data_IF_869939542725
#
_entry.id   IF_869939542725
#
_cell.length_a   1.000
_cell.length_b   1.000
_cell.length_c   1.000
_cell.angle_alpha   90.00
_cell.angle_beta   90.00
_cell.angle_gamma   90.00
#
_symmetry.space_group_name_H-M   'P 1'
#
loop_
_entity.id
_entity.type
_entity.pdbx_description
1 polymer ?
#
# COMPACT_ATOMS: atom_id res chain seq x y z
N UNK A 1 -18.64 12.51 -28.03
CA UNK A 1 -17.68 12.92 -26.67
C UNK A 1 -16.28 12.75 -27.15
N UNK A 2 -15.52 13.46 -26.33
CA UNK A 2 -13.95 13.65 -26.60
C UNK A 2 -13.34 13.50 -24.83
N UNK A 3 -12.33 12.87 -24.67
CA UNK A 3 -11.49 12.70 -23.36
C UNK A 3 -9.99 13.62 -23.66
N UNK A 4 -9.65 14.00 -22.79
CA UNK A 4 -8.58 15.64 -22.31
C UNK A 4 -7.78 14.78 -21.31
N UNK A 5 -6.70 14.81 -21.57
CA UNK A 5 -5.89 13.90 -20.34
C UNK A 5 -4.44 14.68 -20.37
N UNK A 6 -4.63 15.74 -18.91
CA UNK A 6 -3.51 16.32 -18.98
C UNK A 6 -2.48 15.80 -17.86
N UNK A 7 -1.08 15.93 -17.85
CA UNK A 7 -0.09 15.41 -17.33
C UNK A 7 0.69 16.68 -17.36
N UNK A 8 1.36 17.12 -15.76
CA UNK A 8 1.93 17.79 -15.75
C UNK A 8 3.72 17.39 -15.92
N UNK A 9 4.90 17.77 -16.09
CA UNK A 9 6.05 17.11 -16.27
C UNK A 9 6.43 16.89 -14.78
N UNK A 10 7.00 15.77 -14.45
CA UNK A 10 7.89 15.68 -13.45
C UNK A 10 8.86 16.71 -13.01
N UNK A 11 9.36 16.67 -11.40
CA UNK A 11 10.20 17.13 -10.78
C UNK A 11 11.75 17.53 -11.50
N UNK A 12 11.91 18.83 -11.58
CA UNK A 12 13.16 19.42 -13.10
C UNK A 12 13.76 19.26 -12.02
N UNK A 13 15.81 19.49 -11.96
CA UNK A 13 16.49 20.01 -11.94
C UNK A 13 16.85 21.33 -11.82
N UNK A 14 17.35 22.01 -10.11
CA UNK A 14 18.06 23.12 -10.43
C UNK A 14 19.84 23.00 -10.16
N UNK A 15 19.88 21.94 -10.42
CA UNK A 15 21.75 21.46 -10.04
C UNK A 15 22.82 22.14 -10.69
N UNK A 16 22.32 22.31 -12.04
CA UNK A 16 23.51 23.07 -12.83
C UNK A 16 22.57 24.47 -13.56
N UNK A 17 23.26 25.39 -13.36
CA UNK A 17 23.16 26.89 -12.78
C UNK A 17 23.22 27.10 -14.57
N UNK A 18 23.49 26.46 -15.18
CA UNK A 18 24.67 26.88 -16.80
C UNK A 18 23.20 26.57 -17.94
N UNK A 19 22.19 25.79 -17.36
CA UNK A 19 21.48 25.21 -18.32
C UNK A 19 20.22 26.18 -18.70
N UNK A 20 19.65 26.52 -19.97
CA UNK A 20 18.35 27.04 -20.32
C UNK A 20 17.04 26.61 -19.67
N UNK A 21 16.58 26.92 -18.85
CA UNK A 21 15.25 26.90 -18.55
C UNK A 21 14.61 25.51 -19.40
N UNK A 22 14.27 25.83 -20.77
CA UNK A 22 13.78 24.67 -21.56
C UNK A 22 14.96 23.62 -21.44
N UNK A 23 16.18 23.11 -21.40
CA UNK A 23 16.92 22.11 -21.38
C UNK A 23 16.97 21.36 -20.01
N UNK A 24 16.58 22.11 -18.95
CA UNK A 24 16.35 21.57 -17.58
C UNK A 24 15.51 19.90 -17.70
N UNK A 25 16.70 19.13 -17.08
CA UNK A 25 16.62 17.72 -16.63
C UNK A 25 15.40 17.27 -15.61
N UNK A 26 14.72 16.25 -15.90
CA UNK A 26 14.45 15.77 -14.31
C UNK A 26 15.44 15.52 -13.06
N UNK A 27 15.17 15.51 -12.31
CA UNK A 27 15.92 15.45 -10.55
C UNK A 27 15.13 13.85 -10.50
N UNK A 28 16.82 12.98 -9.71
CA UNK A 28 16.32 11.84 -9.13
C UNK A 28 14.93 12.08 -8.34
N UNK A 29 14.23 12.90 -8.26
CA UNK A 29 12.52 12.73 -7.24
C UNK A 29 11.86 12.98 -8.63
N UNK A 30 12.00 13.51 -9.47
CA UNK A 30 11.12 13.55 -10.86
C UNK A 30 11.35 11.89 -11.40
N UNK A 31 12.31 11.12 -11.50
CA UNK A 31 12.61 9.99 -12.18
C UNK A 31 11.98 8.87 -11.24
N UNK A 32 11.73 8.86 -10.01
CA UNK A 32 11.48 8.31 -9.10
C UNK A 32 9.34 7.99 -9.26
N UNK A 33 9.06 9.23 -9.65
CA UNK A 33 7.54 9.43 -9.78
C UNK A 33 6.97 8.41 -10.83
N UNK A 34 7.99 8.49 -11.79
CA UNK A 34 7.27 8.18 -13.47
C UNK A 34 7.15 6.83 -13.44
N UNK A 35 7.48 5.82 -12.96
CA UNK A 35 7.12 4.39 -12.86
C UNK A 35 5.45 4.18 -12.06
N UNK A 36 5.25 4.76 -10.92
CA UNK A 36 3.80 4.18 -10.29
C UNK A 36 2.72 5.12 -10.82
N UNK A 37 3.68 6.45 -11.53
CA UNK A 37 2.51 7.15 -12.22
C UNK A 37 1.92 6.67 -13.64
N UNK A 38 2.95 5.71 -14.28
CA UNK A 38 2.88 5.24 -15.90
C UNK A 38 1.47 4.20 -15.58
N UNK A 39 2.06 3.14 -14.54
CA UNK A 39 1.08 2.02 -13.98
C UNK A 39 -0.87 2.59 -14.03
N UNK A 40 -0.64 3.88 -13.11
CA UNK A 40 -1.85 4.48 -13.17
C UNK A 40 -2.85 5.04 -14.20
N UNK A 41 -1.95 5.91 -15.01
CA UNK A 41 -2.47 6.60 -16.25
C UNK A 41 -2.52 5.82 -17.19
N UNK A 42 -1.85 4.51 -17.43
CA UNK A 42 -2.51 3.41 -18.43
C UNK A 42 -3.36 2.86 -18.21
N UNK A 43 -3.74 2.32 -16.90
CA UNK A 43 -4.79 2.01 -16.76
C UNK A 43 -6.45 2.28 -16.74
N UNK A 44 -6.14 4.11 -17.07
CA UNK A 44 -7.53 4.98 -17.67
C UNK A 44 -7.32 5.05 -19.29
N UNK A 45 -6.19 4.36 -19.82
CA UNK A 45 -6.37 4.71 -21.46
C UNK A 45 -5.67 5.55 -21.92
N UNK A 46 -5.02 6.54 -21.14
CA UNK A 46 -4.25 8.10 -21.29
C UNK A 46 -3.39 7.82 -22.53
N UNK A 47 -3.07 6.55 -22.78
CA UNK A 47 -2.33 6.14 -23.85
C UNK A 47 -2.36 5.53 -25.35
N UNK A 48 -4.04 5.18 -25.38
CA UNK A 48 -4.60 4.59 -26.82
C UNK A 48 -5.03 6.08 -27.62
N UNK A 49 -5.22 7.42 -27.40
CA UNK A 49 -5.18 8.57 -28.11
C UNK A 49 -3.95 8.75 -28.43
N UNK A 50 -3.67 10.41 -28.99
CA UNK A 50 -2.76 10.92 -29.47
C UNK A 50 -2.52 11.74 -28.28
N UNK A 51 -0.95 11.47 -28.26
CA UNK A 51 -0.06 12.02 -26.90
C UNK A 51 0.71 13.53 -27.36
N UNK A 52 0.56 14.46 -26.94
CA UNK A 52 1.34 15.93 -27.61
C UNK A 52 2.14 16.16 -26.15
N UNK A 53 3.31 16.18 -26.22
CA UNK A 53 4.36 16.33 -25.50
C UNK A 53 4.89 17.78 -25.46
N UNK A 54 4.96 18.79 -24.76
CA UNK A 54 6.13 19.96 -25.06
C UNK A 54 7.63 19.40 -25.22
N UNK A 55 8.30 20.47 -25.87
CA UNK A 55 9.41 20.01 -26.50
C UNK A 55 10.53 20.17 -25.85
N UNK A 56 10.33 20.98 -24.16
CA UNK A 56 11.41 20.57 -22.93
C UNK A 56 11.47 19.68 -22.56
N UNK A 57 13.21 19.48 -22.34
CA UNK A 57 13.76 18.23 -21.80
C UNK A 57 13.10 17.85 -20.69
N UNK A 58 12.21 18.30 -19.72
CA UNK A 58 12.17 17.50 -18.51
C UNK A 58 10.55 16.92 -19.07
N UNK A 59 9.68 17.29 -20.05
CA UNK A 59 8.69 16.79 -20.05
C UNK A 59 9.10 15.66 -21.46
N UNK A 60 9.83 15.51 -22.50
CA UNK A 60 10.63 14.53 -22.92
C UNK A 60 11.02 13.24 -21.92
N UNK A 61 11.73 13.76 -20.95
CA UNK A 61 12.00 12.61 -20.13
C UNK A 61 10.64 12.27 -19.36
N UNK A 62 9.95 12.96 -18.61
CA UNK A 62 9.04 12.81 -18.34
C UNK A 62 7.76 11.81 -19.21
N UNK A 63 7.51 11.85 -20.42
CA UNK A 63 7.00 11.31 -21.71
C UNK A 63 7.56 9.74 -21.34
N UNK A 64 9.24 9.87 -21.92
CA UNK A 64 9.74 8.40 -21.64
C UNK A 64 10.00 7.36 -20.71
N UNK A 65 9.24 7.96 -19.85
CA UNK A 65 9.72 7.26 -18.45
C UNK A 65 7.84 6.90 -18.27
N UNK A 66 6.27 7.70 -19.29
CA UNK A 66 5.58 7.19 -18.71
C UNK A 66 4.96 6.29 -19.46
N UNK A 67 5.97 6.39 -20.84
CA UNK A 67 5.04 5.90 -22.13
C UNK A 67 6.00 4.62 -22.22
N UNK A 68 5.27 3.34 -22.12
CA UNK A 68 5.66 1.68 -22.19
C UNK A 68 6.16 2.06 -24.05
N UNK A 69 6.98 1.21 -24.73
CA UNK A 69 7.79 1.15 -25.98
C UNK A 69 6.36 0.81 -27.12
N UNK A 70 5.82 0.09 -26.72
CA UNK A 70 4.85 -0.19 -27.87
C UNK A 70 3.58 0.90 -28.12
N UNK A 71 3.92 2.44 -27.20
CA UNK A 71 2.93 3.07 -27.37
C UNK A 71 3.58 4.98 -28.01
N UNK A 72 4.40 4.33 -28.54
CA UNK A 72 5.66 5.72 -28.72
C UNK A 72 5.31 6.38 -30.49
N UNK A 73 4.18 5.38 -31.54
CA UNK A 73 4.08 5.96 -32.26
C UNK A 73 2.86 6.53 -32.52
N UNK A 74 2.30 6.85 -31.30
CA UNK A 74 0.90 8.04 -31.18
C UNK A 74 1.84 9.53 -30.51
N UNK A 75 2.92 9.48 -30.48
CA UNK A 75 3.34 10.69 -29.57
C UNK A 75 3.90 11.43 -30.89
N UNK A 76 3.67 12.86 -30.71
CA UNK A 76 4.07 14.25 -31.39
C UNK A 76 4.65 14.88 -30.49
N UNK A 77 5.23 15.52 -30.94
CA UNK A 77 5.85 16.82 -30.14
C UNK A 77 5.40 18.28 -30.48
N UNK A 78 5.22 18.83 -29.68
CA UNK A 78 4.19 20.13 -29.89
C UNK A 78 4.55 21.41 -28.66
N UNK A 79 5.78 21.76 -29.43
CA UNK A 79 5.99 22.91 -28.73
C UNK A 79 5.38 24.09 -28.35
N UNK A 80 4.51 24.13 -28.63
CA UNK A 80 3.43 25.69 -28.00
C UNK A 80 2.87 25.16 -27.10
N UNK A 81 3.23 23.34 -26.37
CA UNK A 81 2.88 23.11 -25.16
C UNK A 81 3.99 23.79 -24.08
N UNK A 82 5.33 24.00 -24.47
CA UNK A 82 6.12 24.67 -23.56
C UNK A 82 5.59 26.39 -23.37
N UNK A 83 4.39 26.13 -22.95
CA UNK A 83 3.76 27.46 -22.28
C UNK A 83 3.04 27.74 -21.14
N UNK A 84 2.91 28.82 -20.44
CA UNK A 84 2.64 29.07 -19.36
C UNK A 84 1.14 30.05 -19.58
N UNK A 85 0.37 30.01 -20.58
CA UNK A 85 -0.94 30.47 -20.63
C UNK A 85 -1.53 29.37 -21.62
N UNK A 86 -2.95 29.58 -20.73
CA UNK A 86 -3.96 28.62 -20.84
C UNK A 86 -4.69 28.70 -22.41
N UNK A 87 -4.83 30.23 -22.13
CA UNK A 87 -5.58 30.37 -23.56
C UNK A 87 -4.79 29.47 -24.84
N UNK A 88 -3.48 29.71 -24.72
CA UNK A 88 -2.67 28.89 -25.87
C UNK A 88 -3.20 27.51 -26.40
N UNK A 89 -2.95 26.84 -24.96
CA UNK A 89 -3.19 25.68 -25.32
C UNK A 89 -4.95 25.13 -25.66
N UNK A 90 -6.04 26.46 -24.99
CA UNK A 90 -7.41 26.17 -25.65
C UNK A 90 -7.32 26.19 -26.78
N UNK A 91 -6.83 27.29 -27.32
CA UNK A 91 -6.99 27.68 -29.03
C UNK A 91 -6.36 26.52 -29.71
N UNK A 92 -5.10 26.16 -29.46
CA UNK A 92 -4.61 25.05 -30.12
C UNK A 92 -5.35 23.79 -29.96
N UNK A 93 -6.08 23.57 -28.93
CA UNK A 93 -7.05 22.49 -28.77
C UNK A 93 -8.22 22.39 -30.03
N UNK A 94 -8.63 23.94 -30.02
CA UNK A 94 -10.11 23.92 -30.89
C UNK A 94 -9.52 23.19 -32.38
N UNK A 95 -8.50 23.54 -32.85
CA UNK A 95 -7.91 23.06 -34.57
C UNK A 95 -7.52 21.36 -34.10
N UNK A 96 -7.91 20.71 -33.26
CA UNK A 96 -8.01 19.43 -33.20
C UNK A 96 -9.15 18.24 -33.70
N UNK A 97 -9.11 16.81 -33.95
CA UNK A 97 -10.25 16.30 -34.61
C UNK A 97 -10.08 15.09 -33.89
N UNK A 98 -8.94 14.17 -33.04
CA UNK A 98 -8.94 12.87 -32.31
C UNK A 98 -10.12 13.08 -31.11
N UNK A 99 -10.83 12.05 -30.74
CA UNK A 99 -11.21 11.75 -30.33
C UNK A 99 -10.52 11.93 -28.75
N UNK A 100 -9.83 11.83 -28.43
CA UNK A 100 -8.93 11.32 -26.58
C UNK A 100 -7.43 12.03 -27.33
N UNK A 101 -7.03 13.02 -26.75
CA UNK A 101 -5.96 13.75 -26.56
C UNK A 101 -5.24 13.58 -24.66
N UNK A 102 -4.17 13.36 -25.14
CA UNK A 102 -3.63 13.76 -23.66
C UNK A 102 -1.96 14.34 -23.88
N UNK A 103 -2.24 15.75 -23.09
CA UNK A 103 -1.06 16.75 -23.19
C UNK A 103 -0.21 16.83 -22.20
N UNK A 104 0.97 16.58 -22.03
CA UNK A 104 2.17 16.48 -21.35
C UNK A 104 2.69 17.79 -21.59
N UNK A 105 2.64 18.73 -20.09
CA UNK A 105 3.15 20.29 -20.19
C UNK A 105 3.19 20.90 -18.95
N UNK A 106 3.32 22.25 -18.98
CA UNK A 106 3.74 23.00 -17.65
C UNK A 106 1.98 23.71 -16.70
N UNK A 107 2.55 24.10 -16.14
CA UNK A 107 2.18 24.94 -15.26
C UNK A 107 2.93 26.44 -15.28
N UNK A 108 1.64 27.20 -14.40
CA UNK A 108 0.33 27.21 -14.59
C UNK A 108 -0.96 26.66 -16.17
N UNK A 109 -0.60 27.05 -17.26
CA UNK A 109 -1.06 26.76 -18.14
C UNK A 109 -2.21 25.42 -18.23
N UNK A 110 -1.79 24.31 -17.87
CA UNK A 110 -2.76 23.00 -17.79
C UNK A 110 -4.01 23.28 -15.78
N UNK A 111 -3.24 23.79 -15.26
CA UNK A 111 -4.22 24.22 -13.74
C UNK A 111 -5.09 25.20 -14.46
N UNK A 112 -4.61 26.09 -15.21
CA UNK A 112 -5.29 27.10 -15.25
C UNK A 112 -6.61 26.58 -16.42
N UNK A 113 -6.02 25.96 -17.23
CA UNK A 113 -7.01 25.10 -18.59
C UNK A 113 -7.79 24.16 -17.75
N UNK A 114 -7.59 23.55 -16.45
CA UNK A 114 -8.51 23.13 -15.63
C UNK A 114 -9.65 23.54 -15.28
N UNK A 115 -8.87 24.63 -14.26
CA UNK A 115 -10.03 25.63 -13.54
C UNK A 115 -10.74 26.52 -14.86
N UNK A 116 -10.73 26.62 -15.71
CA UNK A 116 -11.38 27.06 -16.84
C UNK A 116 -12.69 25.85 -17.29
N UNK A 117 -12.06 24.79 -17.39
CA UNK A 117 -13.01 23.39 -18.12
C UNK A 117 -13.76 22.97 -17.19
N UNK A 118 -13.70 23.09 -16.01
CA UNK A 118 -14.17 22.22 -14.74
C UNK A 118 -14.79 23.20 -13.86
N UNK A 119 -16.22 22.88 -13.21
CA UNK A 119 -16.74 23.38 -12.41
C UNK A 119 -16.03 23.55 -10.84
N UNK A 120 -15.33 22.28 -10.56
CA UNK A 120 -14.84 22.27 -9.25
C UNK A 120 -13.21 21.73 -9.52
N UNK A 121 -12.33 22.48 -9.74
CA UNK A 121 -11.39 21.37 -10.21
C UNK A 121 -10.24 21.64 -8.83
N UNK A 122 -9.17 20.76 -8.92
CA UNK A 122 -8.41 20.53 -7.92
C UNK A 122 -7.60 21.87 -7.45
N UNK A 123 -7.62 21.98 -6.48
CA UNK A 123 -6.74 23.47 -5.73
C UNK A 123 -5.45 23.19 -6.15
N UNK A 124 -4.50 22.52 -6.99
CA UNK A 124 -3.09 22.58 -6.68
C UNK A 124 -2.98 21.50 -7.96
N UNK A 125 -1.88 21.59 -8.71
CA UNK A 125 -1.80 20.19 -10.00
C UNK A 125 -0.39 20.02 -10.20
N UNK A 126 0.67 18.98 -8.64
CA UNK A 126 1.79 19.54 -8.30
C UNK A 126 2.33 18.51 -9.76
N UNK A 127 3.59 18.85 -9.84
CA UNK A 127 4.62 17.54 -10.87
C UNK A 127 4.27 16.25 -10.83
N UNK A 128 4.31 15.60 -11.96
CA UNK A 128 4.02 14.40 -12.14
C UNK A 128 2.28 14.11 -11.87
N UNK A 129 1.47 15.07 -12.14
CA UNK A 129 0.20 14.83 -11.74
C UNK A 129 -0.56 14.20 -12.84
N UNK A 130 -2.00 13.86 -12.76
CA UNK A 130 -2.62 13.36 -14.04
C UNK A 130 -4.05 13.75 -13.59
N UNK A 131 -4.41 14.09 -14.84
CA UNK A 131 -5.98 14.76 -14.74
C UNK A 131 -6.75 13.89 -15.83
N UNK A 132 -7.83 13.38 -15.94
CA UNK A 132 -8.75 12.79 -16.97
C UNK A 132 -10.36 13.91 -16.94
N UNK A 133 -10.16 14.16 -18.11
CA UNK A 133 -11.40 15.33 -18.02
C UNK A 133 -12.65 14.89 -19.56
N UNK A 134 -13.50 14.27 -19.21
CA UNK A 134 -14.61 14.42 -19.85
C UNK A 134 -15.29 15.54 -20.71
N UNK A 135 -15.02 15.67 -21.93
CA UNK A 135 -15.73 16.78 -22.71
C UNK A 135 -17.07 16.47 -23.03
N UNK A 136 -18.81 16.79 -22.71
CA UNK A 136 -19.58 16.16 -23.94
C UNK A 136 -19.66 16.85 -24.62
N UNK A 137 -18.76 17.37 -25.91
CA UNK A 137 -18.35 17.80 -27.57
C UNK A 137 -18.18 16.83 -28.17
N UNK A 138 -18.79 17.08 -29.25
CA UNK A 138 -18.44 16.84 -30.84
C UNK A 138 -16.88 17.15 -31.73
N UNK A 139 -16.99 18.39 -31.36
CA UNK A 139 -15.99 19.12 -31.84
C UNK A 139 -14.76 19.71 -30.92
N UNK A 140 -13.83 20.04 -31.17
CA UNK A 140 -12.73 20.63 -30.12
C UNK A 140 -13.38 22.17 -30.30
N UNK A 141 -13.89 22.66 -31.07
CA UNK A 141 -14.04 24.20 -31.48
C UNK A 141 -14.91 24.35 -30.29
N UNK A 142 -15.68 23.51 -29.74
CA UNK A 142 -16.84 23.71 -28.83
C UNK A 142 -16.29 23.46 -26.98
N UNK A 143 -14.82 23.49 -27.17
CA UNK A 143 -14.23 23.63 -26.11
C UNK A 143 -14.70 25.10 -25.26
N UNK A 144 -14.86 24.72 -23.51
CA UNK A 144 -15.05 25.81 -23.13
C UNK A 144 -15.26 26.18 -21.32
N UNK A 145 -15.84 26.80 -21.30
CA UNK A 145 -15.44 26.77 -19.86
C UNK A 145 -16.93 26.41 -19.40
N UNK A 146 -16.93 25.31 -17.68
CA UNK A 146 -17.49 24.56 -17.19
C UNK A 146 -18.50 23.43 -18.10
N UNK A 147 -17.45 22.92 -18.91
CA UNK A 147 -18.00 22.03 -19.76
C UNK A 147 -17.38 20.72 -19.76
N UNK A 148 -16.26 20.81 -19.14
CA UNK A 148 -15.54 19.26 -18.29
C UNK A 148 -16.48 18.57 -17.31
N UNK A 149 -16.32 17.40 -16.92
CA UNK A 149 -16.40 16.64 -15.92
C UNK A 149 -15.24 16.22 -15.82
N UNK A 150 -14.74 16.14 -14.12
CA UNK A 150 -13.28 15.65 -13.97
C UNK A 150 -13.41 13.81 -13.86
N UNK A 151 -13.39 12.91 -14.47
CA UNK A 151 -13.21 11.64 -14.16
C UNK A 151 -12.19 10.61 -12.97
N UNK A 152 -10.88 11.68 -13.25
CA UNK A 152 -9.96 11.44 -12.21
C UNK A 152 -8.59 11.87 -12.34
N UNK A 153 -8.37 12.46 -11.04
CA UNK A 153 -7.11 12.88 -10.63
C UNK A 153 -6.44 12.37 -10.15
N UNK A 154 -5.06 12.01 -10.25
CA UNK A 154 -3.99 11.27 -9.77
C UNK A 154 -2.64 11.96 -9.26
N UNK A 155 -2.26 12.45 -8.44
CA UNK A 155 -0.97 12.72 -7.83
C UNK A 155 0.13 11.77 -7.74
N UNK A 156 1.27 11.69 -7.15
CA UNK A 156 2.45 10.73 -7.33
C UNK A 156 2.27 10.32 -5.67
N UNK A 157 1.84 11.03 -4.75
CA UNK A 157 1.17 10.17 -3.46
C UNK A 157 -0.32 9.39 -3.09
N UNK A 158 -0.61 9.45 -4.49
CA UNK A 158 -1.75 8.44 -4.54
C UNK A 158 -2.07 7.39 -5.07
N UNK A 159 -0.59 7.34 -5.77
CA UNK A 159 -0.35 6.00 -6.72
C UNK A 159 0.70 5.20 -5.83
N UNK A 160 1.84 6.03 -4.84
CA UNK A 160 3.33 5.33 -4.11
C UNK A 160 3.43 6.24 -2.84
N UNK A 161 3.12 5.23 -1.71
CA UNK A 161 3.36 5.38 -0.89
C UNK A 161 5.16 5.72 -0.21
N UNK A 162 5.99 5.86 -1.02
CA UNK A 162 7.32 6.37 -0.71
C UNK A 162 6.84 7.78 -1.11
N UNK A 163 6.21 8.55 -2.08
CA UNK A 163 6.13 9.20 -2.12
C UNK A 163 4.98 10.06 -1.62
N UNK A 164 3.71 9.57 -0.62
CA UNK A 164 3.38 9.95 0.29
C UNK A 164 3.48 10.05 1.49
N UNK A 165 4.55 9.29 1.98
CA UNK A 165 5.06 9.34 3.36
C UNK A 165 6.56 10.18 3.22
N UNK A 166 6.95 10.84 2.38
CA UNK A 166 7.81 11.70 2.26
C UNK A 166 6.82 12.96 2.93
N UNK A 167 6.04 13.15 2.44
CA UNK A 167 5.31 14.69 2.60
C UNK A 167 4.38 14.35 4.40
N UNK A 168 5.40 13.45 4.88
CA UNK A 168 4.49 13.50 6.04
C UNK A 168 5.04 14.04 7.12
N UNK A 169 4.60 14.74 8.20
CA UNK A 169 5.22 15.20 9.62
C UNK A 169 5.44 13.85 10.24
N UNK A 170 6.29 13.96 11.03
CA UNK A 170 6.39 12.71 11.76
C UNK A 170 5.76 13.34 13.01
N UNK A 171 4.78 12.53 13.50
CA UNK A 171 4.12 13.00 14.82
C UNK A 171 5.33 12.16 15.84
N UNK A 172 5.64 12.76 17.18
CA UNK A 172 6.45 12.20 18.00
C UNK A 172 5.67 12.06 19.02
N UNK A 173 4.67 11.05 19.82
CA UNK A 173 4.52 10.39 21.06
C UNK A 173 5.45 10.81 21.88
N UNK A 174 5.54 11.48 23.30
CA UNK A 174 6.34 11.32 24.06
C UNK A 174 6.07 9.87 24.71
N UNK A 175 7.24 8.98 24.74
CA UNK A 175 7.28 8.01 25.58
C UNK A 175 7.73 7.85 27.12
N UNK A 176 7.91 9.00 27.54
CA UNK A 176 8.40 9.37 29.11
C UNK A 176 6.78 9.40 29.64
N UNK A 177 6.31 10.55 28.88
CA UNK A 177 4.84 10.80 29.25
C UNK A 177 4.02 9.45 30.14
N UNK A 178 3.11 10.10 31.39
CA UNK A 178 2.04 9.02 31.85
C UNK A 178 1.34 8.62 30.99
N UNK A 179 1.29 7.09 31.04
CA UNK A 179 -0.04 5.83 30.37
C UNK A 179 -1.29 6.66 30.25
N UNK A 180 -1.39 7.35 30.96
CA UNK A 180 -3.15 8.09 30.97
C UNK A 180 -3.08 9.29 29.47
N UNK A 181 -2.17 9.46 29.19
CA UNK A 181 -1.60 10.69 27.79
C UNK A 181 -1.31 9.63 26.83
N UNK A 182 -0.02 8.74 26.85
CA UNK A 182 0.31 7.83 25.92
C UNK A 182 -0.41 7.29 25.24
N UNK A 183 -0.82 6.36 25.73
CA UNK A 183 -2.29 5.38 25.11
C UNK A 183 -3.24 5.87 24.29
N UNK A 184 -4.24 6.78 24.89
CA UNK A 184 -4.68 7.34 23.43
C UNK A 184 -4.26 8.33 22.65
N UNK A 185 -3.10 8.86 23.03
CA UNK A 185 -1.97 9.23 21.52
C UNK A 185 -1.90 8.91 21.18
N UNK A 186 -1.18 7.79 21.08
CA UNK A 186 -1.21 6.51 20.50
C UNK A 186 -2.19 5.73 19.39
N UNK A 187 -3.16 5.38 20.14
CA UNK A 187 -4.82 5.21 19.96
C UNK A 187 -5.17 5.97 18.32
N UNK A 188 -4.93 7.49 18.84
CA UNK A 188 -5.44 8.50 18.00
C UNK A 188 -4.46 8.32 16.77
N UNK A 189 -3.50 7.83 17.07
CA UNK A 189 -2.15 8.53 15.92
C UNK A 189 -2.17 6.79 15.10
N UNK A 190 -2.69 5.74 15.87
CA UNK A 190 -3.26 4.74 14.64
C UNK A 190 -4.44 5.03 14.15
N UNK A 191 -4.90 5.56 14.38
CA UNK A 191 -6.70 6.00 13.71
C UNK A 191 -6.11 7.10 12.50
N UNK A 192 -5.26 7.84 13.06
CA UNK A 192 -4.88 8.85 11.81
C UNK A 192 -4.44 8.17 10.82
N UNK A 193 -3.36 7.20 10.77
CA UNK A 193 -2.86 6.43 9.83
C UNK A 193 -3.54 5.43 9.21
N UNK A 194 -4.39 5.03 9.79
CA UNK A 194 -5.68 4.10 9.08
C UNK A 194 -6.36 4.72 8.25
N UNK A 195 -6.48 6.05 8.75
CA UNK A 195 -7.36 7.38 7.82
C UNK A 195 -6.92 7.75 6.38
N UNK A 196 -5.40 8.17 6.88
CA UNK A 196 -4.61 8.76 5.95
C UNK A 196 -4.25 7.52 4.91
N UNK A 197 -4.24 6.76 5.00
CA UNK A 197 -3.83 5.49 3.73
C UNK A 197 -4.49 4.70 2.95
N UNK A 198 -6.06 4.84 3.53
CA UNK A 198 -7.21 4.37 2.61
C UNK A 198 -6.81 4.93 1.64
N UNK A 199 -7.00 6.66 0.68
CA UNK A 199 -6.82 6.85 -0.35
C UNK A 199 -6.00 6.10 -1.19
N UNK A 200 -4.84 5.56 -1.03
CA UNK A 200 -4.08 4.76 -1.40
C UNK A 200 -4.54 2.98 -1.61
N UNK A 201 -5.02 2.88 -0.17
CA UNK A 201 -5.30 1.32 -0.29
C UNK A 201 -6.58 1.57 -1.24
N UNK A 202 -7.17 2.04 -1.62
CA UNK A 202 -8.42 2.16 -2.51
C UNK A 202 -8.01 2.18 -3.83
N UNK A 203 -6.87 2.77 -3.91
CA UNK A 203 -6.87 2.70 -5.31
C UNK A 203 -5.46 1.87 -5.92
N UNK A 204 -5.12 0.85 -5.15
CA UNK A 204 -4.33 -0.12 -5.20
C UNK A 204 -3.22 -0.15 -6.29
N UNK A 205 -2.59 0.26 -6.25
CA UNK A 205 -1.72 0.92 -6.93
C UNK A 205 -0.09 0.78 -6.68
N UNK A 206 0.37 0.71 -5.40
CA UNK A 206 1.07 0.35 -4.55
C UNK A 206 0.50 -0.47 -3.14
N UNK A 207 1.13 -1.90 -3.68
CA UNK A 207 0.53 -2.53 -2.15
C UNK A 207 1.19 -2.14 -0.28
N UNK A 208 1.99 -1.54 -0.54
CA UNK A 208 2.81 -0.82 0.83
C UNK A 208 2.14 0.10 1.08
N UNK A 209 0.78 0.67 0.94
CA UNK A 209 -0.08 1.51 1.24
C UNK A 209 -1.19 0.17 2.27
N UNK A 210 -1.76 -0.98 1.61
CA UNK A 210 -2.14 -2.18 2.21
C UNK A 210 -1.41 -2.73 3.36
N UNK A 211 -0.12 -3.06 3.32
CA UNK A 211 0.68 -3.06 4.12
C UNK A 211 0.90 -2.20 5.35
N UNK A 212 0.91 -0.91 5.23
CA UNK A 212 1.05 0.13 6.21
C UNK A 212 -0.32 -0.02 6.84
N UNK A 213 -1.08 0.08 6.62
CA UNK A 213 -2.56 0.10 6.49
C UNK A 213 -3.09 -1.14 7.59
N UNK A 214 -2.62 -2.54 6.86
CA UNK A 214 -2.93 -3.43 7.94
C UNK A 214 -2.00 -3.32 9.39
N UNK A 215 -0.56 -2.79 9.38
CA UNK A 215 -0.28 -2.74 10.45
C UNK A 215 -0.48 -1.70 11.43
N UNK A 216 -1.34 -0.55 11.09
CA UNK A 216 -1.88 0.34 11.75
C UNK A 216 -3.11 -0.34 12.55
N UNK A 217 -3.70 -0.92 11.60
CA UNK A 217 -4.91 -1.64 12.09
C UNK A 217 -4.85 -2.52 13.17
N UNK A 218 -3.65 -3.64 12.80
CA UNK A 218 -2.98 -4.51 13.84
C UNK A 218 -2.64 -3.87 15.40
N UNK A 219 -1.60 -2.64 15.06
CA UNK A 219 -1.62 -1.57 16.66
C UNK A 219 -1.96 -1.06 17.80
N UNK A 220 -3.36 -0.58 16.19
CA UNK A 220 -4.81 -0.33 17.16
C UNK A 220 -5.18 -1.14 18.21
N UNK A 221 -5.40 -2.37 17.43
CA UNK A 221 -6.00 -3.54 18.08
C UNK A 221 -4.87 -4.28 19.09
N UNK A 222 -4.12 -4.42 19.16
CA UNK A 222 -3.10 -4.71 20.01
C UNK A 222 -2.68 -4.02 21.21
N UNK A 223 -2.79 -2.50 20.89
CA UNK A 223 -2.72 -1.49 22.26
C UNK A 223 -4.35 -1.87 22.58
N UNK A 224 -5.23 -1.69 21.97
CA UNK A 224 -6.45 -1.57 22.57
C UNK A 224 -7.07 -3.15 23.50
N UNK A 225 -6.45 -4.45 23.24
CA UNK A 225 -6.06 -5.56 23.37
C UNK A 225 -5.69 -6.00 24.75
N UNK A 226 -4.22 -4.73 25.07
CA UNK A 226 -3.41 -5.01 26.38
C UNK A 226 -4.24 -3.66 27.47
N UNK A 227 -4.80 -2.95 26.88
CA UNK A 227 -5.85 -2.13 27.86
C UNK A 227 -6.49 -3.15 28.30
N UNK A 228 -7.47 -3.92 27.53
CA UNK A 228 -8.61 -4.74 27.51
C UNK A 228 -8.16 -5.73 28.97
N UNK A 229 -6.80 -6.41 28.58
CA UNK A 229 -6.71 -7.26 29.48
C UNK A 229 -6.27 -7.12 30.85
N UNK A 230 -6.15 -5.87 31.17
CA UNK A 230 -5.70 -4.89 32.50
C UNK A 230 -6.96 -4.60 33.21
N UNK A 231 -7.87 -3.92 32.35
CA UNK A 231 -8.78 -3.22 32.80
C UNK A 231 -9.89 -4.01 32.43
N UNK A 232 -10.44 -4.92 31.68
CA UNK A 232 -11.50 -5.99 31.29
C UNK A 232 -12.60 -4.63 30.72
N UNK A 233 -12.45 -3.94 30.69
CA UNK A 233 -13.18 -3.30 29.98
C UNK A 233 -14.37 -3.76 28.65
N UNK A 234 -15.70 -3.51 28.64
CA UNK A 234 -16.58 -4.06 27.91
C UNK A 234 -16.83 -3.64 26.31
N UNK A 235 -16.78 -2.09 26.32
CA UNK A 235 -16.79 -1.10 24.77
C UNK A 235 -15.37 -1.08 24.51
N UNK A 236 -14.28 -0.91 25.17
CA UNK A 236 -12.86 -1.70 23.98
C UNK A 236 -12.93 -3.09 23.38
N UNK A 237 -13.69 -4.04 24.65
CA UNK A 237 -13.94 -5.19 24.02
C UNK A 237 -14.37 -5.42 22.51
N UNK A 238 -15.30 -4.35 22.74
CA UNK A 238 -16.46 -4.53 20.97
C UNK A 238 -15.92 -4.02 20.05
N UNK A 239 -14.77 -2.77 20.49
CA UNK A 239 -14.17 -2.30 19.22
C UNK A 239 -13.02 -3.06 18.73
N UNK A 240 -12.23 -3.78 20.00
CA UNK A 240 -11.02 -4.56 19.55
C UNK A 240 -11.88 -5.61 18.75
N UNK A 241 -12.93 -6.42 18.59
CA UNK A 241 -13.82 -7.37 17.56
C UNK A 241 -13.82 -6.68 16.33
N UNK A 242 -14.47 -5.11 16.32
CA UNK A 242 -14.54 -4.48 14.93
C UNK A 242 -13.18 -4.56 14.58
N UNK A 243 -12.10 -3.98 14.73
CA UNK A 243 -10.47 -3.82 14.56
C UNK A 243 -10.25 -5.20 13.88
N UNK A 244 -10.32 -6.61 14.47
CA UNK A 244 -10.33 -7.36 14.24
C UNK A 244 -10.64 -8.11 13.27
N UNK A 245 -12.52 -8.03 12.82
CA UNK A 245 -12.82 -7.68 11.64
C UNK A 245 -12.36 -7.23 10.46
N UNK A 246 -11.63 -5.96 10.15
CA UNK A 246 -11.51 -5.04 9.52
C UNK A 246 -9.42 -5.07 8.96
N UNK A 247 -9.25 -5.61 10.38
CA UNK A 247 -7.64 -6.48 9.89
C UNK A 247 -8.00 -8.14 9.18
N UNK A 248 -8.86 -8.64 9.85
CA UNK A 248 -8.95 -9.64 8.78
C UNK A 248 -9.34 -9.71 7.57
N UNK A 249 -9.85 -8.85 7.13
CA UNK A 249 -10.69 -8.10 5.85
C UNK A 249 -9.32 -7.75 4.59
N UNK A 250 -8.26 -7.66 5.64
CA UNK A 250 -6.55 -7.14 4.30
C UNK A 250 -6.10 -8.31 4.26
N UNK A 251 -6.22 -9.61 4.82
CA UNK A 251 -5.17 -10.79 5.50
C UNK A 251 -5.22 -11.18 3.78
N UNK A 252 -6.10 -11.85 2.78
CA UNK A 252 -5.55 -12.67 2.27
C UNK A 252 -5.15 -11.50 0.85
N UNK A 253 -5.31 -10.78 1.00
CA UNK A 253 -5.09 -9.66 -0.17
C UNK A 253 -3.41 -9.57 -0.12
N UNK A 254 -2.93 -9.04 1.38
CA UNK A 254 -1.89 -8.92 1.63
C UNK A 254 -0.69 -10.25 1.27
N UNK A 255 -1.38 -11.14 1.81
CA UNK A 255 -0.85 -12.30 1.73
C UNK A 255 -0.60 -12.42 0.43
N UNK A 256 -1.46 -12.28 -0.79
CA UNK A 256 -1.30 -12.71 -2.04
C UNK A 256 0.04 -11.18 -2.57
N UNK A 257 -0.11 -10.10 -2.07
CA UNK A 257 1.13 -9.57 -2.43
C UNK A 257 2.34 -9.73 -2.05
N UNK A 258 2.67 -10.35 -0.84
CA UNK A 258 3.65 -11.19 -0.39
C UNK A 258 3.85 -12.23 -0.60
N UNK A 259 3.47 -13.12 -1.24
CA UNK A 259 3.66 -13.71 -2.79
C UNK A 259 4.32 -13.78 -3.64
N UNK A 260 3.14 -12.56 -4.70
CA UNK A 260 3.74 -12.17 -5.52
C UNK A 260 5.14 -10.99 -5.46
N UNK A 261 5.24 -10.55 -4.59
CA UNK A 261 6.67 -10.32 -4.13
C UNK A 261 7.55 -11.04 -4.39
N UNK A 262 7.57 -12.03 -3.79
CA UNK A 262 8.40 -13.41 -3.39
C UNK A 262 8.92 -13.75 -4.92
N UNK A 263 7.65 -14.33 -5.38
CA UNK A 263 7.34 -14.91 -6.85
C UNK A 263 8.90 -14.25 -7.50
N UNK A 264 8.36 -12.77 -7.56
CA UNK A 264 9.27 -12.31 -8.52
C UNK A 264 10.89 -11.67 -7.88
N UNK A 265 11.34 -12.08 -6.77
CA UNK A 265 12.66 -12.17 -6.42
C UNK A 265 13.62 -13.42 -5.91
N UNK A 266 12.99 -14.56 -6.00
CA UNK A 266 13.11 -15.79 -5.58
C UNK A 266 14.27 -16.16 -6.47
N UNK A 267 15.60 -16.73 -6.36
CA UNK A 267 16.98 -16.98 -6.90
C UNK A 267 16.00 -19.12 -7.76
N UNK A 268 15.62 -18.83 -8.86
CA UNK A 268 14.88 -20.30 -9.19
C UNK A 268 15.60 -20.77 -10.40
N UNK A 269 15.50 -21.99 -10.40
CA UNK A 269 16.22 -22.53 -11.21
C UNK A 269 15.58 -22.51 -12.42
N UNK A 270 16.22 -22.93 -13.82
CA UNK A 270 15.47 -22.39 -15.48
C UNK A 270 14.46 -23.15 -15.52
N UNK A 271 14.44 -24.67 -14.79
CA UNK A 271 13.15 -25.26 -15.25
C UNK A 271 11.69 -24.93 -14.25
N UNK A 272 12.15 -24.54 -13.09
CA UNK A 272 10.95 -23.94 -12.22
C UNK A 272 10.81 -22.94 -12.51
N UNK A 273 11.62 -21.58 -13.24
CA UNK A 273 11.09 -20.23 -13.39
C UNK A 273 10.56 -20.47 -14.69
N UNK A 274 10.65 -21.08 -15.66
CA UNK A 274 10.13 -21.65 -16.98
C UNK A 274 8.37 -22.39 -16.42
N UNK A 275 8.82 -23.43 -15.47
CA UNK A 275 6.96 -24.05 -15.23
C UNK A 275 6.17 -22.73 -14.51
N UNK A 276 6.61 -21.53 -13.41
CA UNK A 276 5.96 -20.75 -13.03
C UNK A 276 4.84 -19.85 -14.69
N UNK A 277 6.10 -19.49 -15.33
CA UNK A 277 5.60 -18.91 -16.78
C UNK A 277 4.54 -19.68 -17.35
N UNK A 278 4.86 -20.72 -17.81
CA UNK A 278 3.95 -22.25 -18.55
C UNK A 278 2.94 -22.16 -17.88
N UNK A 279 2.44 -22.09 -16.45
CA UNK A 279 1.68 -22.90 -15.40
C UNK A 279 0.68 -21.26 -15.51
N UNK A 280 1.22 -20.47 -15.82
CA UNK A 280 0.00 -19.03 -15.42
C UNK A 280 -0.05 -18.78 -14.30
N UNK A 281 1.24 -18.95 -13.26
CA UNK A 281 0.48 -18.58 -11.57
C UNK A 281 0.67 -17.56 -11.35
N UNK A 282 1.43 -16.82 -11.95
CA UNK A 282 1.80 -15.39 -11.64
C UNK A 282 0.60 -14.52 -11.96
N UNK A 283 -0.01 -14.57 -12.91
CA UNK A 283 -1.34 -13.96 -13.97
C UNK A 283 -2.70 -14.53 -12.93
N UNK A 284 -2.46 -16.02 -12.31
CA UNK A 284 -3.54 -16.33 -11.39
C UNK A 284 -3.87 -15.79 -10.08
N UNK A 285 -2.33 -15.72 -9.79
CA UNK A 285 -2.14 -14.93 -8.34
C UNK A 285 -2.57 -12.93 -8.48
N UNK A 286 -1.98 -12.84 -9.65
CA UNK A 286 -2.38 -11.23 -10.09
C UNK A 286 -3.95 -11.29 -9.29
N UNK A 287 -4.69 -11.86 -10.39
CA UNK A 287 -6.06 -11.92 -10.82
C UNK A 287 -6.77 -12.12 -9.85
N UNK A 288 -6.49 -13.04 -8.25
CA UNK A 288 -6.85 -13.06 -7.46
C UNK A 288 -7.22 -12.18 -6.70
N UNK A 289 -5.52 -11.91 -6.13
CA UNK A 289 -5.10 -10.42 -5.90
C UNK A 289 -6.14 -8.73 -6.13
N UNK A 290 -6.35 -8.84 -7.16
CA UNK A 290 -7.67 -7.89 -7.87
C UNK A 290 -8.78 -8.03 -7.64
N UNK A 291 -9.39 -9.33 -7.40
CA UNK A 291 -10.43 -9.83 -6.73
C UNK A 291 -10.66 -9.54 -5.45
N UNK A 292 -9.66 -9.57 -4.57
CA UNK A 292 -9.54 -9.71 -3.37
C UNK A 292 -9.76 -8.33 -2.68
N UNK A 293 -8.82 -6.68 -4.02
CA UNK A 293 -8.61 -5.81 -3.95
C UNK A 293 -10.44 -5.03 -4.05
N UNK A 294 -11.18 -5.88 -4.63
CA UNK A 294 -11.96 -5.10 -5.06
C UNK A 294 -13.31 -5.35 -4.50
N UNK A 295 -12.85 -6.42 -3.50
CA UNK A 295 -14.12 -6.82 -2.33
C UNK A 295 -13.48 -5.91 -0.68
N UNK A 296 -12.30 -5.80 -0.94
CA UNK A 296 -11.69 -4.87 0.49
C UNK A 296 -12.27 -3.19 -0.11
N UNK A 297 -12.39 -2.76 -1.23
CA UNK A 297 -12.68 -1.51 -1.69
C UNK A 297 -14.26 -1.33 -1.17
N UNK A 298 -14.73 -1.84 -1.35
CA UNK A 298 -16.31 -2.60 -1.49
C UNK A 298 -16.71 -2.10 0.06
N UNK A 299 -15.69 -3.03 1.06
CA UNK A 299 -16.09 -2.86 2.17
C UNK A 299 -15.71 -1.84 2.96
N UNK A 300 -14.57 -1.07 2.19
CA UNK A 300 -14.06 0.48 3.06
C UNK A 300 -14.83 1.18 2.51
N UNK A 301 -15.65 1.27 1.24
CA UNK A 301 -16.63 1.99 1.02
C UNK A 301 -18.09 2.33 1.75
N UNK A 302 -18.29 1.02 2.25
CA UNK A 302 -18.87 0.52 3.13
C UNK A 302 -19.28 1.53 4.21
N UNK A 303 -21.53 1.69 4.62
CA UNK A 303 -22.08 2.51 5.63
C UNK A 303 -20.96 1.88 7.18
N UNK A 304 -21.11 0.65 6.82
CA UNK A 304 -20.85 -0.68 7.96
C UNK A 304 -19.45 0.25 8.54
N UNK A 305 -18.42 0.36 7.89
CA UNK A 305 -16.71 0.39 7.74
C UNK A 305 -16.95 2.18 8.51
N UNK A 306 -17.22 2.83 7.73
CA UNK A 306 -17.18 4.27 8.68
C UNK A 306 -18.29 4.72 9.68
N UNK A 307 -19.34 4.01 9.96
CA UNK A 307 -19.90 3.73 11.78
C UNK A 307 -18.96 3.06 12.31
N UNK A 308 -17.91 1.83 12.05
CA UNK A 308 -17.13 0.93 12.94
C UNK A 308 -15.39 2.30 13.32
N UNK A 309 -15.80 3.03 12.19
CA UNK A 309 -14.25 4.05 12.17
C UNK A 309 -14.86 4.80 13.42
N UNK A 310 -15.71 5.59 12.92
CA UNK A 310 -16.57 6.74 13.79
C UNK A 310 -16.51 6.31 15.14
N UNK A 311 -17.45 5.27 15.48
CA UNK A 311 -17.20 4.43 17.04
C UNK A 311 -15.96 4.30 17.22
N UNK A 312 -15.10 3.39 16.76
CA UNK A 312 -13.60 3.53 17.25
C UNK A 312 -13.15 5.00 17.52
N UNK A 313 -13.07 5.96 16.62
CA UNK A 313 -12.60 7.40 16.51
C UNK A 313 -13.46 7.96 18.33
N UNK A 314 -14.62 8.00 18.45
CA UNK A 314 -15.83 9.09 19.67
C UNK A 314 -14.75 7.88 20.90
N UNK A 315 -14.58 6.85 20.63
CA UNK A 315 -14.63 5.99 22.04
C UNK A 315 -12.89 6.56 22.11
N UNK A 316 -11.81 6.46 21.35
CA UNK A 316 -10.68 6.54 21.47
C UNK A 316 -10.05 7.91 22.42
N UNK A 317 -10.95 9.59 21.78
CA UNK A 317 -11.24 10.65 22.33
C UNK A 317 -12.72 10.63 23.36
N UNK A 318 -12.99 9.55 23.93
CA UNK A 318 -14.04 9.48 25.08
C UNK A 318 -13.20 10.29 26.71
N UNK A 319 -13.73 10.84 27.28
CA UNK A 319 -13.94 10.60 29.01
C UNK A 319 -13.63 9.82 29.38
N UNK A 320 -14.17 8.47 28.94
CA UNK A 320 -14.18 6.90 29.32
C UNK A 320 -13.09 6.54 28.95
N UNK A 321 -12.53 6.50 27.74
CA UNK A 321 -10.71 6.09 27.77
C UNK A 321 -10.32 6.58 28.65
N UNK A 322 -9.82 8.17 29.07
CA UNK A 322 -8.86 8.51 29.81
C UNK A 322 -9.21 8.44 31.36
N UNK A 323 -10.15 7.17 31.55
CA UNK A 323 -10.77 7.26 33.32
C UNK A 323 -9.82 5.57 32.84
N UNK A 324 -10.33 5.09 32.02
CA UNK A 324 -9.54 3.86 31.98
C UNK A 324 -8.19 3.77 31.92
N UNK A 325 -7.64 4.49 31.68
CA UNK A 325 -5.87 5.13 31.51
C UNK A 325 -5.64 5.74 32.50
N UNK A 326 -5.92 6.16 33.00
CA UNK A 326 -5.22 6.95 34.50
C UNK A 326 -5.41 5.74 35.15
N UNK A 327 -6.15 4.89 35.53
CA UNK A 327 -5.97 3.98 36.43
C UNK A 327 -5.36 2.66 36.21
N UNK A 328 -4.75 2.72 35.09
CA UNK A 328 -3.16 1.80 34.40
C UNK A 328 -2.18 2.81 35.55
N UNK A 329 -2.07 1.56 36.04
CA UNK A 329 -0.42 1.14 36.59
C UNK A 329 0.96 0.54 35.99
N UNK A 330 2.27 0.94 35.96
CA UNK A 330 3.26 0.39 35.62
C UNK A 330 3.30 -1.75 35.45
N UNK A 331 2.90 -1.13 37.20
CA UNK A 331 2.73 -2.98 37.44
C UNK A 331 1.55 -3.46 37.04
N UNK A 332 0.52 -2.76 36.97
CA UNK A 332 -0.66 -3.94 36.35
C UNK A 332 0.28 -3.99 34.77
N UNK A 333 1.28 -3.64 33.79
CA UNK A 333 1.47 -3.93 32.45
C UNK A 333 2.64 -5.04 33.06
N UNK A 334 3.27 -4.76 34.07
CA UNK A 334 4.35 -5.69 34.17
C UNK A 334 3.75 -7.00 34.65
N UNK A 335 2.65 -6.93 35.85
CA UNK A 335 1.94 -8.32 35.36
C UNK A 335 1.32 -8.90 34.56
N UNK A 336 0.98 -8.38 33.77
CA UNK A 336 0.18 -8.83 32.14
C UNK A 336 1.43 -9.56 31.55
N UNK A 337 2.02 -8.30 31.25
CA UNK A 337 3.20 -9.54 30.52
C UNK A 337 4.01 -10.51 31.12
N UNK A 338 4.21 -10.76 33.00
CA UNK A 338 5.07 -11.89 33.02
C UNK A 338 3.95 -13.44 33.16
N UNK A 339 2.49 -12.62 33.22
CA UNK A 339 0.88 -13.83 32.77
C UNK A 339 1.76 -14.55 31.71
N UNK A 340 1.78 -13.39 30.39
CA UNK A 340 1.78 -13.84 28.88
C UNK A 340 3.43 -14.02 28.55
N UNK A 341 4.49 -14.12 29.22
CA UNK A 341 5.58 -14.73 28.72
C UNK A 341 5.29 -16.38 29.71
N UNK A 342 5.18 -16.20 30.99
CA UNK A 342 4.85 -17.68 31.56
C UNK A 342 4.32 -18.55 30.61
N UNK A 343 3.31 -18.19 30.02
CA UNK A 343 2.20 -19.14 29.41
C UNK A 343 2.86 -19.09 27.54
N UNK A 344 3.58 -18.56 26.97
CA UNK A 344 4.30 -18.48 25.87
C UNK A 344 5.14 -19.70 26.28
N UNK A 345 6.04 -19.48 27.23
CA UNK A 345 7.38 -20.08 27.45
C UNK A 345 6.99 -21.74 28.10
N UNK A 346 5.73 -21.67 28.52
CA UNK A 346 5.12 -23.34 28.88
C UNK A 346 4.71 -23.83 27.22
N UNK A 347 3.86 -22.88 26.62
CA UNK A 347 4.30 -23.72 25.42
C UNK A 347 5.15 -24.24 24.22
N UNK A 348 5.60 -23.28 24.55
CA UNK A 348 7.73 -23.16 23.80
C UNK A 348 7.56 -24.45 24.24
N UNK A 349 8.16 -24.86 25.16
CA UNK A 349 8.80 -26.04 26.02
C UNK A 349 7.78 -27.31 25.34
N UNK A 350 6.93 -27.58 25.03
CA UNK A 350 6.42 -28.73 24.26
C UNK A 350 6.57 -28.84 23.08
N UNK A 351 6.49 -27.55 22.44
CA UNK A 351 7.22 -28.08 20.73
C UNK A 351 7.94 -28.59 20.28
N UNK A 352 8.20 -29.34 19.44
CA UNK A 352 9.08 -29.91 18.81
C UNK A 352 8.98 -30.58 17.51
N UNK A 353 9.81 -30.93 16.08
CA UNK A 353 10.03 -30.74 15.19
C UNK A 353 8.91 -31.26 14.59
N UNK A 354 8.05 -31.96 15.20
CA UNK A 354 6.77 -33.04 14.85
C UNK A 354 5.27 -32.22 15.56
N UNK A 355 5.76 -31.39 15.46
CA UNK A 355 4.35 -30.67 16.31
C UNK A 355 3.38 -29.62 15.03
N UNK A 356 2.54 -29.47 15.27
CA UNK A 356 1.68 -29.23 14.26
C UNK A 356 1.79 -27.46 13.91
N UNK A 357 1.39 -27.26 12.84
CA UNK A 357 1.82 -25.70 12.20
C UNK A 357 0.88 -24.87 13.22
N UNK A 358 0.03 -24.93 13.17
CA UNK A 358 -0.79 -24.31 14.23
C UNK A 358 -0.38 -23.87 15.33
N UNK A 359 0.03 -24.84 16.46
CA UNK A 359 0.96 -24.53 17.51
C UNK A 359 1.83 -23.33 17.58
N UNK A 360 2.85 -23.56 16.29
CA UNK A 360 3.98 -22.31 16.02
C UNK A 360 3.12 -21.34 16.01
N UNK A 361 2.16 -21.23 15.14
CA UNK A 361 0.72 -20.11 14.69
C UNK A 361 0.36 -19.10 16.03
N UNK A 362 -0.35 -20.39 16.76
CA UNK A 362 -0.62 -19.44 17.84
C UNK A 362 0.53 -19.03 18.94
N UNK A 363 1.67 -19.97 18.90
CA UNK A 363 2.83 -19.23 19.96
C UNK A 363 2.92 -17.46 19.33
N UNK A 364 3.46 -17.84 18.03
CA UNK A 364 3.21 -16.09 16.89
C UNK A 364 2.30 -15.42 17.89
N UNK A 365 1.12 -15.66 17.82
CA UNK A 365 0.09 -14.23 18.15
C UNK A 365 -0.11 -13.90 19.76
N UNK A 366 1.08 -15.11 20.67
CA UNK A 366 1.22 -14.65 21.98
C UNK A 366 2.23 -14.05 21.83
N UNK A 367 3.89 -14.14 21.31
CA UNK A 367 4.88 -13.37 21.30
C UNK A 367 4.48 -12.04 20.72
N UNK A 368 3.57 -12.02 19.67
CA UNK A 368 2.78 -10.29 19.09
C UNK A 368 2.26 -9.35 20.77
N UNK A 369 1.30 -10.17 21.19
CA UNK A 369 0.78 -9.63 22.21
C UNK A 369 1.61 -9.01 23.20
N UNK A 370 2.77 -10.31 23.67
CA UNK A 370 4.12 -9.91 24.81
C UNK A 370 4.20 -8.56 24.24
N UNK A 371 4.98 -8.31 22.81
CA UNK A 371 5.90 -7.40 22.24
C UNK A 371 5.44 -5.81 22.23
N UNK A 372 3.34 -6.50 21.97
CA UNK A 372 2.62 -4.75 21.81
C UNK A 372 2.40 -4.63 23.53
N UNK A 373 2.04 -5.53 24.48
CA UNK A 373 2.39 -5.18 25.76
C UNK A 373 3.60 -4.35 26.59
N UNK A 374 4.77 -5.09 26.02
CA UNK A 374 6.38 -4.49 26.45
C UNK A 374 5.92 -2.74 25.86
N UNK A 375 5.94 -2.71 24.71
CA UNK A 375 5.92 -1.52 23.40
C UNK A 375 4.97 -0.20 24.11
N UNK A 376 4.00 -0.82 25.71
CA UNK A 376 3.01 0.14 26.29
C UNK A 376 4.06 1.16 26.93
N UNK A 377 5.31 0.62 27.61
CA UNK A 377 6.20 1.16 28.49
C UNK A 377 8.08 0.64 28.01
N UNK A 378 8.04 1.41 27.14
CA UNK A 378 8.93 1.57 25.92
C UNK A 378 10.23 1.34 26.78
N UNK A 379 10.66 2.62 27.86
CA UNK A 379 11.58 2.73 28.24
C UNK A 379 11.98 1.47 29.76
N UNK A 380 10.78 1.26 29.74
CA UNK A 380 11.70 0.10 30.94
C UNK A 380 11.94 -1.20 30.42
N UNK A 381 11.41 -1.35 28.98
CA UNK A 381 11.26 -3.02 28.17
C UNK A 381 12.06 -2.24 26.79
N UNK A 382 12.49 -1.44 26.86
CA UNK A 382 13.77 -1.10 25.36
C UNK A 382 14.75 -2.88 25.23
N UNK A 383 15.64 -3.11 26.15
CA UNK A 383 16.56 -3.48 25.89
C UNK A 383 15.71 -4.91 25.24
N UNK A 384 14.71 -5.53 25.90
CA UNK A 384 13.93 -6.97 25.56
C UNK A 384 13.22 -6.39 23.90
N UNK A 385 12.77 -4.94 23.68
CA UNK A 385 12.29 -5.19 22.68
C UNK A 385 13.30 -5.63 21.50
N UNK A 386 14.16 -5.65 21.22
CA UNK A 386 15.01 -6.40 19.98
C UNK A 386 15.01 -7.42 20.09
N UNK A 387 15.09 -8.26 20.98
CA UNK A 387 15.43 -10.31 21.05
C UNK A 387 13.81 -10.26 20.87
N UNK A 388 12.45 -9.50 20.93
CA UNK A 388 11.06 -9.76 20.70
C UNK A 388 10.89 -9.70 19.05
N UNK A 389 11.60 -8.64 18.41
CA UNK A 389 11.21 -7.89 16.94
C UNK A 389 12.02 -9.67 15.96
N UNK A 390 12.96 -9.84 16.80
CA UNK A 390 13.95 -11.21 15.85
C UNK A 390 13.05 -12.12 16.00
N UNK A 391 12.74 -12.83 16.99
CA UNK A 391 11.75 -13.71 17.34
C UNK A 391 10.60 -13.57 16.57
N UNK A 392 9.90 -12.42 16.54
CA UNK A 392 8.76 -12.35 15.81
C UNK A 392 9.02 -12.35 14.32
N UNK A 393 9.72 -12.27 13.79
CA UNK A 393 10.35 -11.69 12.34
C UNK A 393 10.66 -13.90 12.10
N UNK A 394 11.46 -14.60 12.92
CA UNK A 394 11.62 -15.92 12.47
C UNK A 394 10.10 -16.23 12.52
N UNK A 395 8.79 -16.23 13.19
CA UNK A 395 7.88 -17.09 13.63
C UNK A 395 7.04 -16.25 12.23
N UNK A 396 7.45 -14.71 11.69
CA UNK A 396 6.79 -14.47 10.73
C UNK A 396 7.04 -14.71 9.60
N UNK A 397 8.46 -15.39 9.19
CA UNK A 397 9.15 -16.05 8.09
C UNK A 397 8.51 -17.48 7.91
N UNK A 398 8.33 -17.81 9.06
CA UNK A 398 7.51 -19.38 9.07
C UNK A 398 5.97 -19.65 8.70
N UNK A 399 5.41 -18.65 9.31
CA UNK A 399 4.33 -18.43 8.86
C UNK A 399 3.98 -18.23 7.30
N UNK A 400 4.66 -16.90 6.78
CA UNK A 400 4.78 -16.58 5.19
C UNK A 400 5.14 -17.80 4.50
N UNK A 401 6.09 -18.38 4.62
CA UNK A 401 6.31 -19.88 4.03
C UNK A 401 5.06 -20.94 3.94
N UNK A 402 4.47 -20.77 5.28
CA UNK A 402 2.88 -21.94 5.40
C UNK A 402 1.94 -21.49 4.60
N UNK A 403 1.60 -20.19 4.01
CA UNK A 403 0.72 -19.49 3.40
C UNK A 403 1.06 -19.44 1.59
N UNK A 404 2.18 -19.52 1.61
CA UNK A 404 2.67 -19.81 0.06
C UNK A 404 2.71 -21.03 -0.37
N UNK A 405 3.05 -22.08 0.77
CA UNK A 405 3.21 -23.47 0.43
C UNK A 405 1.34 -24.38 -0.28
N UNK A 406 0.71 -23.39 0.84
CA UNK A 406 -0.59 -23.73 0.95
C UNK A 406 -0.75 -23.56 -0.46
N UNK A 407 -0.93 -22.17 -0.47
CA UNK A 407 -1.25 -21.65 -1.77
C UNK A 407 -0.86 -21.91 -2.67
N UNK A 408 0.35 -22.53 -3.61
CA UNK A 408 1.00 -23.18 -4.22
C UNK A 408 0.11 -24.42 -4.82
N UNK A 409 0.04 -24.96 -3.44
CA UNK A 409 -0.47 -26.63 -3.55
C UNK A 409 -2.11 -26.33 -4.36
N UNK A 410 -2.43 -25.04 -3.62
CA UNK A 410 -3.91 -25.16 -4.02
C UNK A 410 -4.25 -24.59 -5.92
N UNK A 411 -3.05 -23.81 -6.20
CA UNK A 411 -3.34 -23.58 -7.99
C UNK A 411 -2.31 -24.68 -8.36
N UNK A 412 -1.64 -25.25 -7.94
CA UNK A 412 -0.95 -26.29 -8.61
C UNK A 412 -1.93 -28.08 -9.00
N UNK A 413 -2.95 -28.17 -7.31
CA UNK A 413 -3.99 -28.76 -7.84
C UNK A 413 -5.52 -28.61 -8.47
N UNK A 414 -5.23 -27.03 -8.94
CA UNK A 414 -6.34 -26.98 -9.96
C UNK A 414 -5.96 -26.96 -11.57
N UNK A 415 -4.40 -27.38 -11.71
CA UNK A 415 -4.32 -27.20 -12.91
C UNK A 415 -3.94 -28.34 -13.21
N UNK A 416 -3.54 -29.70 -12.56
CA UNK A 416 -2.67 -31.07 -11.91
C UNK A 416 -3.50 -31.91 -13.13
N UNK A 417 -4.74 -31.82 -13.61
CA UNK A 417 -5.96 -32.84 -14.27
C UNK A 417 -5.29 -32.54 -16.11
N UNK A 418 -4.73 -31.18 -16.19
CA UNK A 418 -4.48 -30.75 -17.68
C UNK A 418 -3.62 -31.39 -18.45
N UNK A 419 -3.60 -32.06 -19.17
CA UNK A 419 -2.56 -32.89 -19.77
C UNK A 419 -1.40 -32.00 -20.24
N UNK A 420 -1.59 -30.73 -20.80
CA UNK A 420 -0.33 -29.70 -21.15
C UNK A 420 -0.25 -29.12 -19.99
N UNK A 421 -0.37 -29.19 -19.14
CA UNK A 421 0.32 -29.00 -17.57
C UNK A 421 0.91 -29.78 -16.58
N UNK A 422 1.47 -30.86 -17.00
CA UNK A 422 2.31 -32.20 -16.65
C UNK A 422 3.35 -31.41 -16.53
N UNK A 423 4.56 -30.77 -17.11
CA UNK A 423 5.74 -30.33 -17.04
C UNK A 423 5.59 -29.34 -15.89
N UNK A 424 4.57 -28.17 -16.20
CA UNK A 424 4.53 -27.12 -15.11
C UNK A 424 4.26 -27.31 -13.93
N UNK A 425 3.54 -28.51 -14.00
CA UNK A 425 3.25 -29.19 -12.05
C UNK A 425 4.21 -30.22 -11.63
N UNK A 426 4.96 -30.41 -12.35
CA UNK A 426 6.50 -31.22 -11.77
C UNK A 426 7.27 -29.68 -11.60
N UNK A 427 7.51 -28.46 -12.21
CA UNK A 427 8.25 -27.40 -11.76
C UNK A 427 7.67 -27.38 -9.88
N UNK A 428 6.37 -26.75 -10.04
CA UNK A 428 5.89 -26.42 -9.35
C UNK A 428 5.96 -27.44 -7.99
N UNK A 429 6.03 -28.53 -8.11
CA UNK A 429 6.40 -28.95 -7.22
C UNK A 429 7.48 -29.31 -6.76
N UNK A 430 8.65 -28.92 -7.51
CA UNK A 430 9.97 -28.40 -7.29
C UNK A 430 10.14 -27.42 -5.99
N UNK A 431 9.41 -26.13 -6.87
CA UNK A 431 9.43 -24.97 -5.62
C UNK A 431 9.01 -25.21 -4.28
N UNK A 432 7.74 -26.13 -4.22
CA UNK A 432 6.89 -26.19 -3.29
C UNK A 432 8.02 -27.16 -2.17
N UNK A 433 8.61 -28.14 -2.80
CA UNK A 433 9.75 -28.86 -2.19
C UNK A 433 10.47 -27.72 -1.30
N UNK A 434 10.93 -27.19 -2.00
CA UNK A 434 12.46 -25.99 -1.52
C UNK A 434 11.40 -25.13 -0.51
N UNK A 435 10.47 -24.79 -0.93
CA UNK A 435 10.10 -23.99 0.32
C UNK A 435 9.43 -24.41 1.59
N UNK A 436 9.05 -25.87 1.46
CA UNK A 436 9.01 -26.95 2.63
C UNK A 436 10.45 -27.14 3.56
N UNK A 437 11.46 -27.51 2.43
CA UNK A 437 13.05 -27.82 3.41
C UNK A 437 13.00 -26.48 3.87
N UNK A 438 13.01 -25.44 3.23
CA UNK A 438 13.47 -23.46 4.04
C UNK A 438 11.84 -23.33 5.68
N UNK A 439 10.98 -24.09 4.97
CA UNK A 439 10.39 -23.93 6.54
C UNK A 439 10.74 -25.11 7.41
N UNK A 440 10.70 -26.08 7.18
CA UNK A 440 11.51 -26.75 8.17
C UNK A 440 12.95 -26.12 8.89
N UNK A 441 13.76 -25.49 8.18
CA UNK A 441 14.72 -25.42 8.30
C UNK A 441 14.66 -23.69 9.40
N UNK A 442 13.49 -23.12 9.05
CA UNK A 442 13.08 -21.96 9.88
C UNK A 442 12.16 -22.83 11.45
N UNK A 443 11.67 -23.57 11.13
CA UNK A 443 10.80 -24.20 12.67
C UNK A 443 12.09 -24.98 13.31
N UNK A 444 13.25 -25.26 12.81
CA UNK A 444 14.07 -25.83 14.05
C UNK A 444 14.98 -24.49 14.21
N UNK A 445 15.25 -23.58 13.06
CA UNK A 445 15.45 -22.39 13.97
C UNK A 445 14.67 -21.87 15.41
N UNK A 446 13.63 -21.87 14.91
CA UNK A 446 12.68 -21.44 16.26
C UNK A 446 12.53 -22.11 17.48
N UNK A 447 12.51 -23.59 17.13
CA UNK A 447 12.98 -24.37 18.83
C UNK A 447 14.10 -23.91 19.13
N UNK A 448 15.46 -23.76 18.55
CA UNK A 448 16.41 -23.03 19.32
C UNK A 448 16.45 -21.55 20.05
N UNK A 449 15.56 -21.01 19.63
CA UNK A 449 15.49 -19.94 20.43
C UNK A 449 14.96 -19.75 22.08
N UNK A 450 14.02 -20.91 22.32
CA UNK A 450 13.52 -21.35 23.58
C UNK A 450 12.76 -20.08 24.15
N UNK A 451 12.30 -20.46 25.59
CA UNK A 451 11.68 -19.49 26.80
C UNK A 451 12.15 -17.76 25.96
N UNK A 452 11.31 -17.18 26.27
CA UNK A 452 11.83 -15.57 26.47
C UNK A 452 12.56 -15.39 27.59
N UNK A 453 12.20 -15.69 28.40
CA UNK A 453 12.77 -15.26 29.74
C UNK A 453 12.67 -13.88 30.40
#
# INVERSE_FOLDING_TARGET
MKHLYLIRHAKSSWADDGLRDHQRPLNNRGLKQLAPMSRAIRADGAFDGTVYCSNATRAQQTLEGLIPSNHQHAVKLAPVLYTFNHEVVLDWLRDRNEDSITLIGHNPALEDLAGLLLKHAPDTFPTCSYMHITLPIEHWCEIGKNRGRLERFLTPKDVSYEQFHRKRTKIRIDEHSPLAWHIPESLLHQYQRIRDLEPGVLQGYDDEFLHQYHIAIRRSRAIAEAVVDISGDSDLRKAVKSLKRHGQATSRLRDLHVLLGDLAQWPLEEDTRLALVSSGARSYFANLADIEHQELTKRLSSGQYRKDMDEWYQLITSRHLKKITRKLAIEDIHKALKKHIHKHDAVARQLNEQSPDDHFHDLRKRLKRIRYLAELNKPAFHDRLRPLKHRQQRFGDFQDLHVQIDTLLAFRNSIATEPDMLAPVAGLNTLISDLAVEKHRVRADILTLGGIA
#
